data_IF_749640433161
#
_entry.id   IF_749640433161
#
_cell.length_a   1.000
_cell.length_b   1.000
_cell.length_c   1.000
_cell.angle_alpha   90.00
_cell.angle_beta   90.00
_cell.angle_gamma   90.00
#
_symmetry.space_group_name_H-M   'P 1'
#
loop_
_entity.id
_entity.type
_entity.pdbx_description
1 polymer ?
#
# COMPACT_ATOMS: atom_id res chain seq x y z
N UNK A 1 -5.85 -12.16 -4.01
CA UNK A 1 -5.21 -11.91 -4.96
C UNK A 1 -3.78 -11.42 -4.90
N UNK A 2 -3.76 -10.83 -3.65
CA UNK A 2 -2.47 -9.50 -3.28
C UNK A 2 -1.24 -10.92 -3.02
N UNK A 3 -1.90 -12.16 -2.35
CA UNK A 3 -0.71 -12.81 -1.63
C UNK A 3 -0.24 -13.76 -3.11
N UNK A 4 -0.55 -13.71 -4.12
CA UNK A 4 0.16 -14.16 -5.52
C UNK A 4 1.36 -13.53 -5.77
N UNK A 5 2.63 -14.08 -5.80
CA UNK A 5 3.77 -13.46 -6.03
C UNK A 5 4.06 -13.28 -7.17
N UNK A 6 3.43 -14.05 -7.99
CA UNK A 6 3.78 -14.02 -9.23
C UNK A 6 2.90 -12.37 -9.59
N UNK A 7 2.16 -11.80 -9.17
CA UNK A 7 1.36 -11.35 -9.79
C UNK A 7 1.39 -9.52 -9.07
N UNK A 8 2.00 -9.61 -8.06
CA UNK A 8 2.93 -8.27 -7.23
C UNK A 8 3.43 -7.18 -7.93
N UNK A 9 3.16 -6.31 -8.38
CA UNK A 9 3.54 -5.40 -8.88
C UNK A 9 3.09 -4.87 -9.99
N UNK A 10 2.30 -6.00 -10.63
CA UNK A 10 1.63 -5.68 -11.85
C UNK A 10 0.40 -4.66 -12.00
N UNK A 11 0.47 -3.34 -13.00
CA UNK A 11 -0.21 -2.06 -12.85
C UNK A 11 -1.72 -2.93 -12.89
N UNK A 12 -2.46 -4.06 -13.45
CA UNK A 12 -3.60 -4.12 -14.03
C UNK A 12 -4.22 -5.89 -13.02
N UNK A 13 -3.39 -6.60 -12.22
CA UNK A 13 -3.72 -7.73 -11.60
C UNK A 13 -3.19 -7.50 -10.58
N UNK A 14 -2.52 -6.80 -10.12
CA UNK A 14 -1.98 -6.33 -8.34
C UNK A 14 -2.83 -5.06 -7.78
N UNK A 15 -3.96 -5.15 -7.28
CA UNK A 15 -4.81 -4.07 -6.76
C UNK A 15 -4.14 -3.18 -5.78
N UNK A 16 -2.65 -3.15 -5.48
CA UNK A 16 -2.04 -2.64 -4.54
C UNK A 16 -1.15 -2.04 -5.20
N UNK A 17 -0.91 -2.34 -6.46
CA UNK A 17 0.39 -1.66 -7.15
C UNK A 17 0.67 -0.50 -7.19
N UNK A 18 2.17 0.16 -7.04
CA UNK A 18 1.51 1.68 -7.09
C UNK A 18 2.59 2.15 -8.68
N UNK A 19 2.78 0.93 -9.04
CA UNK A 19 3.22 1.39 -10.61
C UNK A 19 2.13 1.53 -11.80
N UNK A 20 2.65 2.09 -12.95
CA UNK A 20 1.56 2.74 -14.17
C UNK A 20 2.34 2.02 -15.38
N UNK A 21 0.86 1.22 -16.19
CA UNK A 21 1.92 0.81 -17.51
C UNK A 21 2.25 2.56 -18.23
N UNK A 22 3.17 1.98 -18.49
CA UNK A 22 4.28 2.87 -19.72
C UNK A 22 3.52 4.03 -20.41
N UNK A 23 2.60 2.99 -21.18
CA UNK A 23 1.62 3.66 -21.95
C UNK A 23 0.56 4.70 -21.64
N UNK A 24 0.02 3.97 -20.32
CA UNK A 24 -0.67 5.00 -19.93
C UNK A 24 -0.32 6.25 -19.19
N UNK A 25 1.23 5.98 -18.53
CA UNK A 25 2.05 6.77 -18.29
C UNK A 25 1.79 8.32 -19.54
N UNK A 26 2.54 7.72 -20.32
CA UNK A 26 3.11 8.56 -21.85
C UNK A 26 1.64 9.65 -22.09
N UNK A 27 0.52 8.83 -22.12
CA UNK A 27 -1.20 9.71 -21.99
C UNK A 27 -1.40 10.78 -20.76
N UNK A 28 -0.65 10.34 -20.25
CA UNK A 28 -0.95 11.76 -19.03
C UNK A 28 -0.93 12.67 -18.84
N UNK A 29 -1.50 13.69 -18.39
CA UNK A 29 -1.19 15.22 -18.88
C UNK A 29 0.24 16.01 -17.35
N UNK A 30 0.80 16.42 -18.42
CA UNK A 30 2.14 17.10 -17.16
C UNK A 30 2.03 16.99 -15.60
N UNK A 31 0.67 17.66 -15.08
CA UNK A 31 0.03 18.25 -13.71
C UNK A 31 0.10 16.59 -13.14
N UNK A 32 -0.77 16.09 -13.83
CA UNK A 32 -1.26 14.22 -13.37
C UNK A 32 0.57 13.85 -13.18
N UNK A 33 1.11 13.66 -14.14
CA UNK A 33 2.49 12.89 -14.11
C UNK A 33 3.30 13.93 -12.41
N UNK A 34 3.25 15.29 -12.57
CA UNK A 34 4.02 15.66 -11.39
C UNK A 34 3.12 15.29 -10.37
N UNK A 35 1.64 15.15 -10.07
CA UNK A 35 1.19 14.92 -8.80
C UNK A 35 1.53 13.46 -8.63
N UNK A 36 2.00 12.35 -9.20
CA UNK A 36 2.12 11.17 -8.75
C UNK A 36 3.31 10.94 -8.71
N UNK A 37 4.60 11.73 -9.46
CA UNK A 37 5.78 11.74 -8.94
C UNK A 37 6.20 12.16 -7.76
N UNK A 38 5.68 13.09 -7.07
CA UNK A 38 5.64 13.62 -5.80
C UNK A 38 5.01 12.79 -4.98
N UNK A 39 3.78 12.27 -4.96
CA UNK A 39 3.15 10.97 -4.56
C UNK A 39 4.24 9.69 -4.27
N UNK A 40 5.24 9.48 -4.92
CA UNK A 40 6.22 8.64 -5.35
C UNK A 40 7.29 8.63 -4.38
N UNK A 41 7.42 10.03 -3.69
CA UNK A 41 8.33 10.03 -2.33
C UNK A 41 7.86 9.42 -1.13
N UNK A 42 7.88 9.63 -0.32
CA UNK A 42 7.59 9.26 1.34
C UNK A 42 6.68 9.94 1.96
N UNK A 43 7.32 11.25 2.01
CA UNK A 43 6.60 12.71 1.90
C UNK A 43 5.11 12.55 1.13
N UNK A 44 5.23 12.62 -0.27
CA UNK A 44 4.50 12.91 -0.96
C UNK A 44 3.14 12.04 -0.77
N UNK A 45 3.47 10.69 -0.40
CA UNK A 45 2.43 8.80 -0.76
C UNK A 45 1.75 9.43 1.03
N UNK A 46 2.47 10.20 1.98
CA UNK A 46 1.62 10.76 3.37
C UNK A 46 0.96 11.57 3.04
N UNK A 47 1.42 12.57 2.63
CA UNK A 47 0.49 14.09 2.03
C UNK A 47 -0.61 13.95 1.17
N UNK A 48 -0.36 13.11 0.18
CA UNK A 48 -1.34 13.22 -1.53
C UNK A 48 -1.86 11.28 -1.46
N UNK A 49 -1.27 10.65 -0.83
CA UNK A 49 -1.33 9.11 -0.99
C UNK A 49 -3.00 9.05 -1.32
N UNK A 50 -3.62 9.24 0.16
CA UNK A 50 -5.25 8.65 0.40
C UNK A 50 -6.21 9.73 -0.53
N UNK A 51 -5.75 10.83 -0.46
CA UNK A 51 -6.19 11.41 -2.02
C UNK A 51 -6.27 10.95 -3.74
N UNK A 52 -5.13 10.43 -3.52
CA UNK A 52 -4.93 9.73 -5.16
C UNK A 52 -5.43 8.14 -5.19
N UNK A 53 -4.90 7.62 -4.07
CA UNK A 53 -5.77 6.26 -4.09
C UNK A 53 -7.08 5.98 -4.05
N UNK A 54 -8.01 6.81 -3.06
CA UNK A 54 -9.33 6.60 -2.83
C UNK A 54 -10.33 6.81 -3.83
N UNK A 55 -9.89 8.16 -4.89
CA UNK A 55 -11.23 8.24 -5.38
C UNK A 55 -11.23 7.06 -7.19
N UNK A 56 -10.25 6.94 -7.12
CA UNK A 56 -9.94 5.31 -7.95
C UNK A 56 -10.85 4.53 -7.96
N UNK A 57 -10.44 4.19 -6.43
CA UNK A 57 -10.89 2.56 -5.58
C UNK A 57 -12.70 2.78 -5.54
N UNK A 58 -12.81 4.11 -5.20
CA UNK A 58 -14.44 4.49 -4.93
C UNK A 58 -15.01 4.51 -6.14
N UNK A 59 -14.11 5.27 -7.39
CA UNK A 59 -14.90 4.58 -8.43
C UNK A 59 -14.96 3.07 -8.95
N UNK A 60 -14.55 2.50 -8.92
CA UNK A 60 -13.61 1.44 -9.41
C UNK A 60 -15.39 0.38 -8.32
N UNK A 61 -15.27 0.48 -7.12
CA UNK A 61 -16.59 -0.04 -6.38
C UNK A 61 -17.88 0.45 -6.49
N UNK A 62 -18.27 1.64 -7.21
CA UNK A 62 -18.96 2.11 -7.28
C UNK A 62 -19.80 1.66 -8.80
N UNK A 63 -18.63 0.99 -9.97
CA UNK A 63 -19.09 0.88 -11.35
C UNK A 63 -19.88 -0.74 -10.98
N UNK A 64 -18.89 -1.45 -10.23
CA UNK A 64 -18.87 -2.41 -10.37
C UNK A 64 -20.35 -3.22 -9.22
N UNK A 65 -20.72 -2.32 -8.30
CA UNK A 65 -21.87 -1.96 -7.37
C UNK A 65 -23.23 -1.59 -8.37
N UNK A 66 -23.21 -0.65 -9.46
CA UNK A 66 -23.78 -0.17 -10.20
C UNK A 66 -23.92 -1.20 -11.25
N UNK A 67 -23.14 -1.74 -11.81
CA UNK A 67 -23.34 -3.52 -12.63
C UNK A 67 -23.76 -4.76 -12.62
N UNK A 68 -24.04 -4.75 -11.05
CA UNK A 68 -24.94 -5.72 -10.22
C UNK A 68 -24.20 -6.62 -9.57
N UNK A 69 -22.98 -6.44 -9.26
CA UNK A 69 -21.74 -7.13 -8.73
C UNK A 69 -22.85 -7.39 -6.76
N UNK A 70 -22.79 -9.12 -6.97
CA UNK A 70 -23.65 -9.29 -5.79
C UNK A 70 -22.76 -9.37 -4.50
N UNK A 71 -21.19 -9.83 -4.82
CA UNK A 71 -20.53 -9.41 -3.38
C UNK A 71 -20.27 -8.01 -3.00
N UNK A 72 -19.92 -7.02 -3.99
CA UNK A 72 -19.88 -5.83 -3.62
C UNK A 72 -21.17 -5.34 -3.22
N UNK A 73 -21.99 -5.58 -3.88
CA UNK A 73 -23.24 -4.66 -3.46
C UNK A 73 -23.35 -5.24 -1.67
N UNK A 74 -23.59 -6.54 -1.54
CA UNK A 74 -23.41 -7.25 -0.19
C UNK A 74 -22.67 -6.37 0.95
N UNK A 75 -21.25 -6.16 0.84
CA UNK A 75 -20.37 -5.96 1.08
C UNK A 75 -20.58 -4.57 1.66
N UNK A 76 -21.14 -3.85 0.47
CA UNK A 76 -21.33 -2.22 0.94
C UNK A 76 -22.38 -2.13 2.29
N UNK A 77 -23.54 -2.93 1.71
CA UNK A 77 -24.85 -2.82 2.84
C UNK A 77 -24.19 -3.11 4.15
N UNK A 78 -23.95 -4.53 4.31
CA UNK A 78 -23.09 -4.53 5.39
C UNK A 78 -21.78 -3.16 6.71
N UNK A 79 -21.64 -2.86 5.53
CA UNK A 79 -20.80 -1.87 5.46
C UNK A 79 -21.60 -0.88 6.49
N UNK A 80 -22.34 -0.18 5.62
CA UNK A 80 -23.47 0.41 6.03
C UNK A 80 -24.15 0.43 7.02
N UNK A 81 -24.90 -1.00 7.70
CA UNK A 81 -25.15 -1.68 8.54
C UNK A 81 -24.24 -1.49 10.05
N UNK A 82 -23.04 -1.92 9.79
CA UNK A 82 -22.21 -1.34 10.57
C UNK A 82 -21.40 -0.12 11.26
N UNK A 83 -21.90 0.97 9.96
CA UNK A 83 -21.59 2.24 10.27
C UNK A 83 -22.55 2.93 11.38
N UNK A 84 -23.96 2.77 10.77
CA UNK A 84 -25.18 3.13 11.73
C UNK A 84 -24.78 2.96 12.78
N UNK A 85 -24.47 2.44 14.00
CA UNK A 85 -24.33 2.84 15.17
C UNK A 85 -23.59 3.39 15.40
N UNK A 86 -22.40 3.38 14.59
CA UNK A 86 -21.04 4.20 14.81
C UNK A 86 -21.65 5.64 14.95
N UNK A 87 -22.34 6.00 14.13
CA UNK A 87 -22.67 7.47 13.26
C UNK A 87 -23.77 7.65 14.42
N UNK A 88 -24.57 7.23 14.85
CA UNK A 88 -25.44 7.04 15.88
C UNK A 88 -24.91 7.61 17.19
N UNK A 89 -23.69 6.41 17.85
CA UNK A 89 -22.99 7.06 18.60
C UNK A 89 -22.51 8.22 18.89
N UNK A 90 -21.69 8.59 17.27
CA UNK A 90 -20.82 9.97 17.01
C UNK A 90 -22.15 11.17 17.13
N UNK A 91 -22.80 11.03 16.87
CA UNK A 91 -24.19 12.13 17.12
C UNK A 91 -24.67 12.21 18.31
N UNK A 92 -25.19 11.19 19.23
CA UNK A 92 -25.27 11.27 20.54
C UNK A 92 -24.72 11.78 21.63
N UNK A 93 -23.41 11.12 21.52
CA UNK A 93 -22.39 11.30 22.57
C UNK A 93 -21.32 11.75 22.11
N UNK A 94 -20.73 11.78 20.67
CA UNK A 94 -19.68 12.83 20.12
C UNK A 94 -19.50 14.15 20.17
N UNK A 95 -18.86 14.79 20.85
CA UNK A 95 -18.94 16.45 20.55
C UNK A 95 -17.58 16.68 19.71
N UNK A 96 -17.06 15.96 19.06
CA UNK A 96 -15.91 15.85 17.82
C UNK A 96 -16.62 16.26 16.56
N UNK A 97 -16.61 17.51 16.07
CA UNK A 97 -16.94 18.09 14.79
C UNK A 97 -16.37 17.04 13.80
N UNK A 98 -17.37 16.95 12.69
CA UNK A 98 -17.15 16.02 11.55
C UNK A 98 -15.97 16.45 10.88
N UNK A 99 -15.56 17.65 10.64
CA UNK A 99 -14.49 18.02 10.19
C UNK A 99 -12.52 17.16 10.79
N UNK A 100 -13.10 17.62 11.97
CA UNK A 100 -11.72 17.18 13.19
C UNK A 100 -12.05 15.52 12.96
N UNK A 101 -13.06 14.88 12.78
CA UNK A 101 -12.98 13.39 12.73
C UNK A 101 -12.35 12.81 11.15
N UNK A 102 -12.71 13.84 9.99
CA UNK A 102 -12.41 13.75 8.62
C UNK A 102 -10.56 13.59 8.60
N UNK A 103 -10.52 14.88 9.50
CA UNK A 103 -9.01 15.52 9.58
C UNK A 103 -8.25 13.56 9.84
N UNK A 104 -8.97 13.41 11.59
CA UNK A 104 -7.64 11.93 11.71
C UNK A 104 -7.97 11.39 10.95
N UNK A 105 -8.85 10.87 10.18
CA UNK A 105 -9.35 9.66 9.29
C UNK A 105 -7.92 10.09 8.13
N UNK A 106 -8.25 11.02 7.91
CA UNK A 106 -7.47 11.30 6.97
C UNK A 106 -5.63 11.35 7.15
N UNK A 107 -5.59 11.58 8.31
CA UNK A 107 -3.98 11.70 9.14
C UNK A 107 -3.72 10.33 9.52
N UNK A 108 -4.85 9.48 9.74
CA UNK A 108 -4.75 7.60 10.16
C UNK A 108 -4.10 7.11 8.51
N UNK A 109 -5.06 7.39 7.48
CA UNK A 109 -4.55 6.75 6.46
C UNK A 109 -3.20 7.05 6.24
N UNK A 110 -2.48 8.49 6.35
CA UNK A 110 -1.56 8.98 5.74
C UNK A 110 -0.31 8.16 6.61
N UNK A 111 -1.04 7.88 7.50
CA UNK A 111 0.51 7.12 8.38
C UNK A 111 0.65 5.40 7.97
N UNK A 112 -0.73 4.95 7.51
CA UNK A 112 -0.74 3.50 6.71
C UNK A 112 0.15 3.78 5.86
N UNK A 113 0.14 4.76 5.07
CA UNK A 113 0.93 4.92 4.24
C UNK A 113 2.48 4.69 3.77
N UNK A 114 2.99 5.23 5.21
CA UNK A 114 4.19 4.70 5.57
C UNK A 114 4.78 3.09 5.55
N UNK A 115 3.43 2.20 5.79
CA UNK A 115 4.07 1.31 6.11
C UNK A 115 3.82 0.55 4.24
N UNK A 116 3.12 1.24 3.83
CA UNK A 116 2.77 0.07 2.01
C UNK A 116 3.27 1.19 1.17
N UNK A 117 4.22 2.01 1.80
CA UNK A 117 5.06 2.80 0.45
C UNK A 117 6.79 1.58 -0.01
N UNK A 118 6.28 0.93 0.97
CA UNK A 118 7.92 -0.08 0.36
C UNK A 118 7.95 -1.36 0.37
N UNK A 119 6.49 -1.98 0.84
CA UNK A 119 6.03 -2.88 0.70
C UNK A 119 6.54 -4.36 -0.74
N UNK A 120 6.23 -3.28 -1.92
CA UNK A 120 6.54 -4.12 -3.04
C UNK A 120 7.35 -3.21 -3.72
N UNK A 121 8.52 -3.86 -4.76
CA UNK A 121 9.16 -3.05 -5.53
C UNK A 121 8.83 -4.16 -6.97
N UNK A 122 9.02 -3.51 -8.02
CA UNK A 122 9.22 -4.38 -9.22
C UNK A 122 10.55 -5.05 -9.03
N UNK A 123 10.49 -6.34 -9.20
CA UNK A 123 11.88 -6.92 -9.51
C UNK A 123 11.45 -8.52 -10.38
N UNK A 124 12.83 -9.03 -11.24
CA UNK A 124 11.97 -9.95 -12.05
C UNK A 124 12.01 -11.55 -11.92
N UNK A 125 12.57 -11.57 -10.71
CA UNK A 125 11.76 -12.83 -9.35
C UNK A 125 10.77 -12.24 -8.64
N UNK A 126 9.66 -13.02 -8.71
CA UNK A 126 8.87 -12.83 -7.76
C UNK A 126 9.11 -12.89 -6.05
N UNK A 127 10.60 -13.35 -5.71
CA UNK A 127 10.56 -13.48 -4.14
C UNK A 127 11.09 -12.32 -3.76
N UNK A 128 12.30 -11.41 -4.70
CA UNK A 128 13.12 -9.98 -4.76
C UNK A 128 12.00 -9.19 -4.77
N UNK A 129 10.68 -8.97 -4.68
CA UNK A 129 9.86 -7.82 -4.87
C UNK A 129 8.97 -7.63 -3.26
N UNK A 130 9.34 -8.19 -2.56
CA UNK A 130 8.67 -7.97 -0.88
C UNK A 130 10.01 -7.87 -0.13
N UNK A 131 9.68 -6.73 0.50
CA UNK A 131 10.62 -5.49 1.56
C UNK A 131 10.99 -6.24 2.99
N UNK A 132 12.05 -6.36 3.44
CA UNK A 132 12.15 -6.58 5.13
C UNK A 132 12.71 -5.40 5.49
N UNK A 133 12.22 -4.77 6.46
CA UNK A 133 12.51 -3.17 7.35
C UNK A 133 13.02 -4.33 8.93
N UNK A 134 14.17 -3.95 8.85
CA UNK A 134 14.84 -4.77 10.57
C UNK A 134 14.17 -3.80 11.76
N UNK A 135 12.99 -3.06 11.32
CA UNK A 135 13.28 -2.04 12.76
C UNK A 135 11.87 -3.20 14.10
N UNK A 136 12.06 -2.56 14.88
CA UNK A 136 11.44 -3.32 15.96
C UNK A 136 11.42 -1.99 17.34
N UNK A 137 11.02 -0.55 16.39
CA UNK A 137 10.29 0.59 16.97
C UNK A 137 8.79 0.89 17.05
N UNK A 138 8.75 1.63 17.33
CA UNK A 138 7.02 2.17 17.57
C UNK A 138 6.23 1.53 16.51
N UNK A 139 7.11 2.31 14.93
CA UNK A 139 6.24 1.81 13.48
C UNK A 139 6.18 0.38 13.64
N UNK A 140 7.10 -0.06 13.79
CA UNK A 140 6.96 -1.53 13.52
C UNK A 140 5.67 -2.30 14.37
N UNK A 141 5.67 -1.61 15.66
CA UNK A 141 4.32 -2.17 16.71
C UNK A 141 2.97 -1.62 15.61
N UNK A 142 2.88 -0.45 15.46
CA UNK A 142 1.74 0.17 15.25
C UNK A 142 1.30 -0.63 13.84
N UNK A 143 2.23 -1.19 13.29
CA UNK A 143 2.06 -1.64 11.44
C UNK A 143 2.14 -3.55 11.79
N UNK A 144 2.05 -3.72 13.27
CA UNK A 144 1.95 -4.92 13.47
C UNK A 144 2.91 -6.41 13.05
N UNK A 145 3.73 -5.47 12.83
CA UNK A 145 5.07 -6.10 12.00
C UNK A 145 5.30 -6.83 10.91
N UNK A 146 4.36 -6.11 9.89
CA UNK A 146 4.17 -6.30 8.66
C UNK A 146 5.30 -5.49 7.76
N UNK A 147 6.24 -4.58 8.45
CA UNK A 147 7.76 -4.39 8.00
C UNK A 147 8.58 -5.63 8.05
N UNK A 148 7.79 -6.61 8.45
CA UNK A 148 8.90 -8.00 7.73
C UNK A 148 7.89 -8.42 6.26
N UNK A 149 7.78 -7.86 5.84
CA UNK A 149 6.73 -8.44 4.48
C UNK A 149 7.02 -9.35 3.65
N UNK A 150 8.69 -9.69 3.01
CA UNK A 150 8.65 -10.85 2.60
C UNK A 150 8.48 -12.39 3.67
N UNK A 151 8.66 -12.44 4.84
CA UNK A 151 8.23 -13.07 5.62
C UNK A 151 6.50 -13.34 5.52
N UNK A 152 6.22 -12.55 5.95
CA UNK A 152 4.28 -12.63 6.05
C UNK A 152 3.81 -13.12 4.42
N UNK A 153 4.38 -12.37 3.60
CA UNK A 153 4.17 -13.22 1.87
C UNK A 153 4.10 -14.70 1.90
N UNK A 154 5.56 -14.89 2.22
CA UNK A 154 5.79 -16.60 2.73
C UNK A 154 5.16 -17.36 3.29
N UNK A 155 4.80 -16.80 4.55
CA UNK A 155 4.18 -17.45 5.61
C UNK A 155 2.77 -16.61 6.10
N UNK A 156 2.05 -16.40 5.32
CA UNK A 156 0.51 -15.86 5.88
C UNK A 156 0.00 -16.00 7.02
N UNK A 157 0.23 -17.36 7.59
CA UNK A 157 -0.67 -17.79 8.11
C UNK A 157 0.03 -18.08 10.12
N UNK A 158 1.49 -17.06 10.23
CA UNK A 158 2.17 -16.99 11.23
C UNK A 158 1.59 -15.41 11.77
N UNK A 159 0.82 -15.32 13.10
CA UNK A 159 0.70 -14.41 13.89
C UNK A 159 1.91 -13.28 13.78
N UNK A 160 0.96 -12.27 13.83
CA UNK A 160 2.14 -11.02 13.60
C UNK A 160 3.17 -10.72 14.95
N UNK A 161 2.70 -11.26 16.04
CA UNK A 161 3.63 -11.29 17.10
C UNK A 161 5.09 -12.26 16.87
N UNK A 162 4.45 -13.29 16.61
CA UNK A 162 5.68 -14.25 15.99
C UNK A 162 6.74 -14.02 14.80
N UNK A 163 6.27 -13.05 13.97
CA UNK A 163 7.01 -12.54 13.24
C UNK A 163 8.67 -12.71 13.29
N UNK A 164 8.84 -11.41 14.10
CA UNK A 164 9.92 -11.06 14.49
C UNK A 164 10.63 -12.48 15.31
N UNK A 165 10.64 -13.56 15.97
CA UNK A 165 11.22 -14.39 16.34
C UNK A 165 11.71 -15.15 14.96
N UNK A 166 10.50 -15.64 14.37
CA UNK A 166 10.53 -16.67 13.22
C UNK A 166 11.50 -15.72 12.21
N UNK A 167 11.56 -14.92 11.84
CA UNK A 167 12.40 -14.04 10.91
C UNK A 167 13.90 -14.01 11.58
N UNK A 168 14.27 -13.82 12.78
CA UNK A 168 15.50 -13.61 13.60
C UNK A 168 16.22 -15.22 13.39
N UNK A 169 15.62 -16.05 13.80
CA UNK A 169 15.91 -17.52 13.50
C UNK A 169 16.25 -17.99 12.15
N UNK A 170 15.49 -17.35 11.28
CA UNK A 170 15.88 -17.33 9.54
C UNK A 170 16.17 -16.21 8.36
N UNK A 171 16.92 -15.70 9.10
CA UNK A 171 17.52 -13.83 8.78
C UNK A 171 18.11 -14.24 7.64
N UNK A 172 18.74 -14.86 7.62
CA UNK A 172 19.65 -15.16 6.12
C UNK A 172 19.45 -15.73 4.77
N UNK A 173 18.76 -16.96 5.01
CA UNK A 173 17.36 -17.45 4.20
C UNK A 173 16.67 -16.40 3.32
N UNK A 174 15.96 -15.91 4.15
CA UNK A 174 14.59 -14.68 3.99
C UNK A 174 15.28 -13.17 3.25
N UNK A 175 16.82 -12.82 3.68
CA UNK A 175 17.31 -11.99 2.68
C UNK A 175 17.97 -12.59 1.47
N UNK A 176 18.79 -13.67 1.25
CA UNK A 176 18.82 -14.44 0.21
C UNK A 176 17.97 -14.34 -0.84
N UNK A 177 16.61 -14.88 -0.24
CA UNK A 177 15.40 -15.17 -1.01
C UNK A 177 14.70 -13.79 -1.81
N UNK A 178 14.91 -13.05 -0.42
CA UNK A 178 14.40 -11.64 -1.49
C UNK A 178 14.97 -10.63 -1.94
N UNK A 179 16.69 -11.27 -2.29
CA UNK A 179 17.82 -10.56 -3.10
C UNK A 179 18.15 -8.59 -2.46
N UNK A 180 17.99 -9.17 -0.76
CA UNK A 180 18.03 -8.21 -0.59
C UNK A 180 17.81 -7.00 -0.47
N UNK A 181 16.28 -7.07 -0.82
CA UNK A 181 15.55 -5.61 -0.54
C UNK A 181 15.26 -6.02 1.31
N UNK A 182 16.15 -4.79 1.25
CA UNK A 182 15.74 -4.69 2.99
C UNK A 182 16.90 -2.94 3.71
N UNK A 183 16.18 -2.85 4.70
CA UNK A 183 16.32 -1.26 5.16
C UNK A 183 16.59 -1.98 6.87
N UNK A 184 17.59 -1.30 7.30
CA UNK A 184 17.79 -1.48 8.90
C UNK A 184 16.33 -1.10 9.81
N UNK A 185 16.49 0.23 8.99
CA UNK A 185 15.48 0.53 10.30
C UNK A 185 14.15 1.62 9.28
N UNK A 186 12.68 2.08 9.89
CA UNK A 186 12.43 3.10 9.22
C UNK A 186 13.00 4.22 9.19
N UNK A 187 13.89 4.69 10.15
CA UNK A 187 14.83 5.91 9.94
C UNK A 187 15.21 5.72 8.89
N UNK A 188 16.18 4.77 8.15
CA UNK A 188 16.52 4.77 7.48
C UNK A 188 15.81 4.92 6.37
N UNK A 189 14.36 4.26 6.03
CA UNK A 189 13.72 4.71 5.10
C UNK A 189 13.43 5.91 4.46
N UNK A 190 12.91 6.64 6.25
CA UNK A 190 13.18 8.46 5.91
C UNK A 190 13.93 8.83 5.36
N UNK A 191 14.94 8.81 5.78
CA UNK A 191 16.48 9.60 5.12
C UNK A 191 16.55 9.16 3.27
N UNK A 192 16.69 7.75 3.81
CA UNK A 192 16.31 7.70 2.09
C UNK A 192 15.44 8.14 0.71
N UNK A 193 13.92 8.11 1.39
CA UNK A 193 13.16 8.35 0.58
C UNK A 193 11.74 9.68 0.98
N UNK A 194 12.34 10.73 2.05
CA UNK A 194 11.36 11.47 2.48
C UNK A 194 11.37 12.38 1.08
N UNK A 195 12.12 12.60 0.77
CA UNK A 195 11.91 13.71 -0.17
C UNK A 195 12.35 13.01 -1.94
N UNK A 196 13.19 12.15 -1.80
CA UNK A 196 12.96 10.79 -3.08
C UNK A 196 12.57 10.04 -3.69
N UNK A 197 12.05 10.12 -4.99
CA UNK A 197 11.00 8.66 -5.58
C UNK A 197 11.84 7.57 -5.08
N UNK A 198 11.12 6.48 -4.38
CA UNK A 198 11.58 4.93 -4.18
C UNK A 198 12.01 4.51 -6.06
N UNK A 199 11.44 4.58 -6.98
CA UNK A 199 11.21 3.90 -8.22
C UNK A 199 10.55 4.53 -9.06
N UNK A 200 10.92 4.64 -10.61
CA UNK A 200 10.06 4.82 -11.46
C UNK A 200 8.17 4.94 -11.39
N UNK A 201 7.24 5.54 -11.78
CA UNK A 201 5.92 5.72 -11.71
C UNK A 201 5.63 4.78 -12.81
N UNK A 202 6.26 4.44 -14.02
CA UNK A 202 6.10 3.56 -15.32
C UNK A 202 6.81 2.21 -14.37
N UNK A 203 6.38 1.21 -14.56
CA UNK A 203 6.46 -0.03 -14.01
C UNK A 203 8.21 0.16 -15.27
N UNK A 204 9.04 -0.93 -14.54
CA UNK A 204 10.44 0.13 -15.12
C UNK A 204 10.60 -2.11 -16.00
N UNK A 205 9.96 -2.61 -15.67
CA UNK A 205 10.08 -3.94 -16.07
C UNK A 205 9.48 -4.32 -17.57
N UNK A 206 8.32 -3.84 -17.28
CA UNK A 206 6.97 -3.83 -18.18
C UNK A 206 7.18 -2.76 -19.39
N UNK A 207 7.51 -3.79 -20.55
CA UNK A 207 7.91 -2.87 -21.99
C UNK A 207 6.54 -2.55 -22.99
N UNK A 208 5.87 -1.42 -23.07
CA UNK A 208 5.03 -0.61 -23.44
C UNK A 208 4.82 -1.20 -24.93
N UNK A 209 3.65 -1.74 -25.18
CA UNK A 209 3.54 -2.35 -26.28
C UNK A 209 3.91 -1.54 -27.35
N UNK A 210 4.64 -1.97 -28.39
CA UNK A 210 5.12 -1.73 -29.43
C UNK A 210 4.25 -1.30 -30.44
N UNK A 211 3.67 -0.48 -30.73
CA UNK A 211 2.59 -0.19 -31.84
C UNK A 211 3.10 -0.60 -33.04
N UNK A 212 2.39 -2.01 -33.13
CA UNK A 212 2.71 -2.46 -34.84
C UNK A 212 1.23 -2.33 -35.52
#
# INVERSE_FOLDING_TARGET
AHHRDERLTDPYDDPESNYLDPDVWRRLSAWRRAVLRANNTLLGRMALGPAVSLPPWWRDEARRALGGDPAVRRAWALHAAGLAPVALWLSAVGTMPLWAYLAAAYLALSLLKIRTFLEHRAHEKAAGRSVVIEDRGPLALLFLNNNLHAVHHAHPQIPWHALPRFYAERREHFLKKNRGYRYASYADVFRAHFLSAKDPVPHPLRRGRSRT
#
